data_IF_820859900808
#
_entry.id   IF_820859900808
#
_cell.length_a   1.000
_cell.length_b   1.000
_cell.length_c   1.000
_cell.angle_alpha   90.00
_cell.angle_beta   90.00
_cell.angle_gamma   90.00
#
_symmetry.space_group_name_H-M   'P 1'
#
loop_
_entity.id
_entity.type
_entity.pdbx_description
1 polymer ?
#
# COMPACT_ATOMS: atom_id res chain seq x y z
N UNK A 1 20.58 32.61 10.26
CA UNK A 1 19.66 33.40 10.76
C UNK A 1 20.01 35.26 11.01
N UNK A 2 20.35 35.46 9.70
CA UNK A 2 21.40 36.75 9.26
C UNK A 2 20.18 37.53 8.44
N UNK A 3 18.74 37.18 8.02
CA UNK A 3 18.23 38.08 7.10
C UNK A 3 16.52 38.08 7.79
N UNK A 4 16.47 37.05 9.46
CA UNK A 4 15.10 36.98 10.36
C UNK A 4 14.29 36.44 9.39
N UNK A 5 14.63 35.36 8.15
CA UNK A 5 13.74 34.74 7.46
C UNK A 5 13.72 33.26 8.19
N UNK A 6 12.67 32.88 8.93
CA UNK A 6 12.46 31.13 9.17
C UNK A 6 12.48 30.56 8.06
N UNK A 7 13.12 29.09 8.55
CA UNK A 7 13.68 27.68 7.97
C UNK A 7 12.86 26.43 8.16
N UNK A 8 12.02 26.02 7.59
CA UNK A 8 11.44 24.77 8.29
C UNK A 8 11.93 23.45 7.06
N UNK A 9 12.37 22.63 7.96
CA UNK A 9 13.05 21.12 6.82
C UNK A 9 11.99 20.27 7.60
N UNK A 10 11.82 18.87 7.03
CA UNK A 10 11.26 17.74 7.47
C UNK A 10 12.34 17.39 8.61
N UNK A 11 11.94 16.24 9.35
CA UNK A 11 12.79 15.61 10.19
C UNK A 11 13.49 14.17 9.56
N UNK A 12 12.49 13.95 8.13
CA UNK A 12 13.23 12.71 7.42
C UNK A 12 12.34 11.65 7.61
N UNK A 13 12.38 10.90 6.61
CA UNK A 13 11.31 9.27 6.98
C UNK A 13 12.43 7.81 6.84
N UNK A 14 13.66 8.55 7.66
CA UNK A 14 14.36 6.78 7.92
C UNK A 14 13.59 6.27 9.03
N UNK A 15 14.23 4.73 9.18
CA UNK A 15 13.96 4.09 10.39
C UNK A 15 13.32 4.79 11.57
N UNK A 16 12.33 4.19 12.89
CA UNK A 16 11.67 4.85 13.78
C UNK A 16 13.10 4.26 14.72
N UNK A 17 14.25 4.05 14.76
CA UNK A 17 15.24 3.86 15.82
C UNK A 17 15.62 5.13 16.14
N UNK A 18 16.15 5.93 17.45
CA UNK A 18 16.53 6.75 17.81
C UNK A 18 17.73 7.53 17.01
N UNK A 19 17.81 8.58 16.98
CA UNK A 19 18.56 9.57 16.37
C UNK A 19 19.01 9.07 15.18
N UNK A 20 17.75 9.29 13.83
CA UNK A 20 17.45 9.06 12.34
C UNK A 20 17.45 10.48 12.21
N UNK A 21 17.29 11.43 12.83
CA UNK A 21 16.87 13.19 12.28
C UNK A 21 18.22 13.42 11.28
N UNK A 22 17.94 14.06 10.27
CA UNK A 22 18.63 14.57 9.81
C UNK A 22 18.89 16.32 9.18
N UNK A 23 17.17 16.81 9.62
CA UNK A 23 18.20 18.44 10.08
C UNK A 23 17.81 18.84 11.09
N UNK A 24 19.18 19.28 11.78
CA UNK A 24 19.61 19.19 13.17
C UNK A 24 19.94 20.45 13.39
N UNK A 25 20.05 21.53 12.36
CA UNK A 25 20.55 22.71 12.85
C UNK A 25 19.81 23.09 13.67
N UNK A 26 20.10 24.00 14.85
CA UNK A 26 19.46 24.54 15.99
C UNK A 26 18.80 25.89 15.35
N UNK A 27 19.10 26.67 14.13
CA UNK A 27 18.28 28.02 13.43
C UNK A 27 17.14 27.06 12.35
N UNK A 28 17.32 26.02 12.66
CA UNK A 28 15.84 25.40 11.85
C UNK A 28 14.66 24.26 12.68
N UNK A 29 13.60 25.23 11.65
CA UNK A 29 12.66 24.40 12.32
C UNK A 29 12.38 22.75 11.90
N UNK A 30 12.51 22.01 12.55
CA UNK A 30 12.32 20.53 12.64
C UNK A 30 11.12 20.00 12.77
N UNK A 31 10.68 19.42 11.13
CA UNK A 31 8.81 19.25 11.28
C UNK A 31 8.82 17.57 11.25
N UNK A 32 8.41 17.22 12.22
CA UNK A 32 8.14 15.57 12.72
C UNK A 32 6.67 15.02 11.35
N UNK A 33 6.30 14.05 11.37
CA UNK A 33 5.08 13.22 10.81
C UNK A 33 3.80 12.95 11.84
N UNK A 34 2.39 13.28 11.69
CA UNK A 34 1.67 12.86 12.47
C UNK A 34 0.80 11.84 11.71
N UNK A 35 -0.22 11.38 12.18
CA UNK A 35 -1.34 10.97 11.52
C UNK A 35 -2.60 11.58 12.46
N UNK A 36 -3.40 12.27 10.74
CA UNK A 36 -4.29 12.76 11.34
C UNK A 36 -5.86 11.65 11.79
N UNK A 37 -6.73 11.82 12.08
CA UNK A 37 -8.08 11.10 12.35
C UNK A 37 -8.93 10.71 11.17
N UNK A 38 -8.56 11.18 9.96
CA UNK A 38 -9.21 10.96 8.46
C UNK A 38 -8.13 9.48 8.05
N UNK A 39 -9.19 9.01 7.74
CA UNK A 39 -9.04 7.76 7.21
C UNK A 39 -9.79 7.20 5.76
N UNK A 40 -9.15 6.37 5.13
CA UNK A 40 -9.44 6.39 3.51
C UNK A 40 -9.88 4.58 3.68
N UNK A 41 -11.08 4.65 4.30
CA UNK A 41 -11.69 3.06 4.32
C UNK A 41 -12.35 2.53 3.23
N UNK A 42 -11.23 1.64 2.67
CA UNK A 42 -12.36 0.55 1.64
C UNK A 42 -12.73 -1.22 2.36
N UNK A 43 -13.57 -1.23 1.65
CA UNK A 43 -14.05 -2.63 2.27
C UNK A 43 -14.35 -3.76 1.16
N UNK A 44 -13.94 -4.85 1.41
CA UNK A 44 -14.02 -6.04 0.45
C UNK A 44 -14.74 -7.40 1.11
N UNK A 45 -15.96 -7.71 0.28
CA UNK A 45 -16.75 -8.81 0.63
C UNK A 45 -16.47 -9.82 -0.01
N UNK A 46 -16.28 -11.31 0.80
CA UNK A 46 -16.23 -12.45 0.03
C UNK A 46 -17.11 -13.24 -0.62
N UNK A 47 -17.19 -13.89 -1.00
CA UNK A 47 -18.69 -14.88 -1.28
C UNK A 47 -19.11 -15.67 -0.11
N UNK A 48 -18.21 -15.60 0.61
CA UNK A 48 -18.27 -16.77 1.86
C UNK A 48 -19.06 -16.02 2.85
N UNK A 49 -19.38 -14.60 2.14
CA UNK A 49 -20.12 -13.52 3.05
C UNK A 49 -19.46 -13.14 4.56
N UNK A 50 -17.97 -12.97 4.50
CA UNK A 50 -17.30 -12.48 4.92
C UNK A 50 -16.44 -10.83 4.89
N UNK A 51 -16.85 -9.86 5.60
CA UNK A 51 -16.27 -8.52 5.50
C UNK A 51 -15.10 -8.13 5.90
N UNK A 52 -14.30 -7.69 5.19
CA UNK A 52 -13.06 -7.37 5.58
C UNK A 52 -12.73 -5.47 5.62
N UNK A 53 -12.39 -4.71 6.11
CA UNK A 53 -12.30 -3.68 5.93
C UNK A 53 -10.53 -3.20 5.79
N UNK A 54 -10.40 -2.54 5.04
CA UNK A 54 -8.96 -1.82 4.45
C UNK A 54 -8.78 -0.30 4.41
N UNK A 55 -7.61 -0.48 3.39
CA UNK A 55 -7.50 1.04 3.04
C UNK A 55 -7.11 1.20 1.52
N UNK A 56 -7.91 2.14 1.16
CA UNK A 56 -7.57 2.61 -0.18
C UNK A 56 -7.71 3.90 -0.86
N UNK A 57 -6.63 4.19 -1.76
CA UNK A 57 -6.68 5.77 -2.61
C UNK A 57 -7.29 5.68 -3.90
N UNK A 58 -7.90 4.42 -3.77
CA UNK A 58 -8.41 4.45 -5.44
C UNK A 58 -9.42 5.43 -5.81
N UNK A 59 -9.72 6.35 -6.75
CA UNK A 59 -10.80 6.64 -6.73
C UNK A 59 -11.98 6.96 -8.15
N UNK A 60 -11.39 5.62 -8.57
CA UNK A 60 -12.21 5.21 -9.68
C UNK A 60 -13.56 4.52 -9.37
N UNK A 61 -14.84 4.30 -10.92
CA UNK A 61 -15.43 3.11 -10.69
C UNK A 61 -14.95 2.09 -10.15
N UNK A 62 -15.39 1.63 -8.76
CA UNK A 62 -14.74 0.12 -8.14
C UNK A 62 -15.58 -0.50 -9.07
N UNK A 63 -15.28 -2.01 -8.82
CA UNK A 63 -15.73 -3.31 -9.69
C UNK A 63 -17.38 -3.80 -9.65
N UNK A 64 -18.09 -2.41 -8.84
CA UNK A 64 -19.32 -2.31 -8.98
C UNK A 64 -20.00 -4.00 -7.93
N UNK A 65 -21.12 -4.51 -8.22
CA UNK A 65 -21.93 -5.47 -7.28
C UNK A 65 -21.64 -6.88 -7.75
N UNK A 66 -20.65 -6.82 -8.90
CA UNK A 66 -20.23 -8.14 -9.38
C UNK A 66 -19.16 -8.95 -8.80
N UNK A 67 -19.33 -10.27 -7.96
CA UNK A 67 -18.14 -10.82 -7.67
C UNK A 67 -17.35 -11.34 -8.68
N UNK A 68 -16.18 -10.87 -7.89
CA UNK A 68 -14.83 -11.33 -9.09
C UNK A 68 -14.25 -12.59 -8.33
N UNK A 69 -13.51 -13.69 -9.33
CA UNK A 69 -12.70 -14.32 -8.86
C UNK A 69 -11.14 -14.36 -8.23
N UNK A 70 -11.26 -14.72 -7.11
CA UNK A 70 -9.93 -14.24 -6.34
C UNK A 70 -9.03 -15.32 -6.58
N UNK A 71 -7.62 -15.37 -6.95
CA UNK A 71 -6.44 -16.46 -6.98
C UNK A 71 -5.52 -15.78 -5.97
N UNK A 72 -5.15 -16.37 -5.00
CA UNK A 72 -3.89 -16.53 -4.30
C UNK A 72 -2.82 -17.64 -4.77
N UNK A 73 -2.02 -16.91 -5.80
CA UNK A 73 -0.80 -17.88 -6.62
C UNK A 73 0.46 -18.09 -5.13
N UNK A 74 0.29 -19.21 -4.84
CA UNK A 74 1.76 -19.58 -4.09
C UNK A 74 2.50 -20.60 -4.75
N UNK A 75 2.09 -20.81 -6.21
CA UNK A 75 2.80 -21.69 -7.23
C UNK A 75 4.65 -21.08 -7.66
N UNK A 76 5.03 -22.54 -8.25
CA UNK A 76 5.91 -22.35 -8.71
C UNK A 76 6.97 -21.17 -8.67
N UNK A 77 6.90 -19.98 -8.39
CA UNK A 77 8.27 -19.37 -8.22
C UNK A 77 8.07 -18.72 -6.73
N UNK A 78 9.13 -18.43 -6.23
CA UNK A 78 9.27 -18.39 -4.99
C UNK A 78 8.74 -16.67 -4.42
N UNK A 79 8.22 -16.02 -5.34
CA UNK A 79 7.83 -14.52 -4.90
C UNK A 79 6.43 -14.58 -6.02
N UNK A 80 5.83 -15.59 -6.11
CA UNK A 80 4.72 -15.23 -6.72
C UNK A 80 3.26 -14.94 -5.55
N UNK A 81 3.60 -14.80 -4.32
CA UNK A 81 2.80 -14.79 -3.44
C UNK A 81 3.04 -13.01 -3.01
N UNK A 82 4.25 -12.45 -3.94
CA UNK A 82 5.01 -11.09 -3.09
C UNK A 82 4.00 -10.07 -4.46
N UNK A 83 3.48 -10.78 -5.47
CA UNK A 83 3.10 -10.33 -6.71
C UNK A 83 4.52 -9.10 -7.11
N UNK A 84 5.38 -9.72 -7.69
CA UNK A 84 6.83 -8.99 -8.19
C UNK A 84 6.06 -9.02 -10.11
N UNK A 85 7.47 -8.13 -10.47
CA UNK A 85 6.44 -7.67 -11.52
C UNK A 85 7.47 -9.49 -12.73
N UNK A 86 6.80 -9.85 -13.16
CA UNK A 86 6.61 -11.29 -13.68
C UNK A 86 6.68 -12.18 -12.66
N UNK A 87 6.38 -12.26 -11.98
CA UNK A 87 6.10 -13.75 -11.04
C UNK A 87 5.01 -14.36 -10.74
N UNK A 88 3.78 -13.24 -11.52
CA UNK A 88 2.47 -14.00 -12.12
C UNK A 88 2.31 -14.28 -13.27
N UNK A 89 1.18 -15.81 -13.37
CA UNK A 89 1.49 -16.56 -14.28
C UNK A 89 0.23 -15.66 -15.28
N UNK A 90 0.38 -15.39 -16.70
CA UNK A 90 -0.54 -14.30 -17.59
C UNK A 90 -1.36 -15.05 -17.87
N UNK A 91 -1.89 -16.63 -17.62
CA UNK A 91 -2.80 -17.84 -17.89
C UNK A 91 -4.12 -17.62 -16.92
N UNK A 92 -3.51 -16.98 -15.45
CA UNK A 92 -4.50 -17.37 -14.56
C UNK A 92 -5.07 -16.15 -14.05
N UNK A 93 -4.40 -14.76 -13.89
CA UNK A 93 -4.54 -13.44 -13.50
C UNK A 93 -5.88 -12.68 -14.30
N UNK A 94 -5.85 -12.71 -15.71
CA UNK A 94 -6.88 -11.83 -16.59
C UNK A 94 -8.36 -12.00 -15.57
N UNK A 95 -8.96 -10.86 -15.35
CA UNK A 95 -10.46 -10.68 -14.98
C UNK A 95 -10.24 -10.99 -13.62
N UNK A 96 -9.34 -11.10 -12.41
CA UNK A 96 -9.44 -11.93 -11.26
C UNK A 96 -9.07 -10.98 -10.09
N UNK A 97 -9.16 -10.82 -8.82
CA UNK A 97 -9.06 -10.45 -8.09
C UNK A 97 -7.16 -11.24 -7.74
N UNK A 98 -6.09 -10.48 -7.37
CA UNK A 98 -5.02 -11.34 -6.63
C UNK A 98 -4.57 -10.92 -5.59
N UNK A 99 -4.39 -11.41 -4.61
CA UNK A 99 -3.98 -11.36 -3.37
C UNK A 99 -2.93 -11.38 -3.03
N UNK A 100 -1.93 -10.59 -2.46
CA UNK A 100 -0.47 -10.42 -2.64
C UNK A 100 0.03 -10.19 -1.04
N UNK A 101 0.63 -11.06 -0.58
CA UNK A 101 1.53 -10.81 0.92
C UNK A 101 2.29 -9.82 0.83
N UNK A 102 2.57 -8.88 2.08
CA UNK A 102 3.38 -7.69 2.83
C UNK A 102 5.06 -8.10 2.96
N UNK A 103 5.92 -7.92 1.94
CA UNK A 103 7.20 -7.58 2.25
C UNK A 103 8.34 -6.86 1.65
N UNK A 104 8.49 -6.87 0.38
CA UNK A 104 9.61 -6.61 0.24
C UNK A 104 9.48 -5.30 -0.96
N UNK A 105 8.09 -5.43 -1.86
CA UNK A 105 7.67 -4.64 -2.69
C UNK A 105 7.10 -3.61 -2.14
N UNK A 106 6.87 -2.73 -2.55
CA UNK A 106 5.57 -1.41 -2.77
C UNK A 106 4.74 -1.95 -2.78
N UNK A 107 3.50 -1.24 -2.16
CA UNK A 107 1.96 -1.80 -2.58
C UNK A 107 1.86 -1.40 -3.63
N UNK A 108 2.41 0.21 -4.10
CA UNK A 108 2.08 0.80 -5.47
C UNK A 108 2.65 -0.01 -6.69
N UNK A 109 4.08 -0.79 -6.35
CA UNK A 109 4.51 -1.73 -7.06
C UNK A 109 3.44 -2.53 -7.52
N UNK A 110 2.85 -3.76 -6.22
CA UNK A 110 1.83 -4.54 -6.30
C UNK A 110 0.32 -3.79 -7.73
N UNK A 111 0.13 -2.97 -7.17
CA UNK A 111 -0.79 -2.32 -8.06
C UNK A 111 -0.31 -2.15 -9.08
N UNK A 112 0.68 -1.87 -9.96
CA UNK A 112 1.51 -2.14 -10.93
C UNK A 112 1.12 -3.03 -11.83
N UNK A 113 1.82 -4.30 -11.36
CA UNK A 113 1.58 -5.83 -11.80
C UNK A 113 0.42 -6.08 -12.33
N UNK A 114 -0.62 -5.75 -11.11
CA UNK A 114 -2.39 -6.00 -11.26
C UNK A 114 -2.86 -5.07 -12.33
N UNK A 115 -3.09 -3.70 -12.23
CA UNK A 115 -3.25 -2.89 -13.12
C UNK A 115 -2.92 -3.15 -14.92
N UNK A 116 -1.44 -3.64 -14.79
CA UNK A 116 -1.45 -3.85 -16.69
C UNK A 116 -1.91 -5.08 -17.08
N UNK A 117 -2.37 -5.50 -16.00
CA UNK A 117 -3.60 -7.23 -16.29
C UNK A 117 -4.87 -6.86 -15.93
N UNK A 118 -5.40 -5.96 -16.00
CA UNK A 118 -6.89 -5.82 -15.29
C UNK A 118 -7.07 -6.06 -14.17
N UNK A 119 -6.47 -6.10 -13.29
CA UNK A 119 -6.89 -7.15 -12.14
C UNK A 119 -6.01 -6.63 -10.39
N UNK A 120 -6.90 -6.01 -10.07
CA UNK A 120 -7.00 -5.59 -8.38
C UNK A 120 -5.91 -6.10 -7.29
N UNK A 121 -4.84 -5.89 -6.41
CA UNK A 121 -4.57 -5.93 -5.67
C UNK A 121 -5.50 -5.69 -4.18
N UNK A 122 -5.92 -6.22 -3.52
CA UNK A 122 -6.45 -6.50 -2.21
C UNK A 122 -5.67 -5.82 -1.17
N UNK A 123 -5.92 -4.89 -0.41
CA UNK A 123 -5.10 -4.24 0.74
C UNK A 123 -5.48 -5.13 2.03
N UNK A 124 -4.43 -5.46 2.38
CA UNK A 124 -4.34 -6.13 3.67
C UNK A 124 -4.93 -5.64 4.72
N UNK A 125 -6.15 -6.67 5.00
CA UNK A 125 -6.33 -6.14 6.39
C UNK A 125 -5.74 -5.94 7.62
N UNK A 126 -5.31 -4.81 8.21
CA UNK A 126 -4.71 -4.66 9.12
C UNK A 126 -5.88 -4.66 10.25
N UNK A 127 -5.84 -5.87 11.26
CA UNK A 127 -6.62 -5.94 12.77
C UNK A 127 -6.29 -3.80 13.35
N UNK A 128 -7.16 -3.50 12.85
CA UNK A 128 -7.07 -2.89 14.06
C UNK A 128 -7.14 -3.49 15.54
N UNK A 129 -6.15 -2.59 16.89
CA UNK A 129 -5.93 -3.46 17.94
C UNK A 129 -7.27 -3.30 18.89
#
# INVERSE_FOLDING_TARGET
MEKGIPVSCSAGNSDSTKSTLVNVAPWIMTVGVGTLDRDFSAYATLGNGQKFTGVSLYSGRGMGEKMAEMVYSKGSNTFSNLCLEGSLDPAIVPWKVVVCDREINARVEKDSVGANRRTMACPPANPKP
#
